data_IF_318536007455
#
_entry.id   IF_318536007455
#
_cell.length_a   1.000
_cell.length_b   1.000
_cell.length_c   1.000
_cell.angle_alpha   90.00
_cell.angle_beta   90.00
_cell.angle_gamma   90.00
#
_symmetry.space_group_name_H-M   'P 1'
#
loop_
_entity.id
_entity.type
_entity.pdbx_description
1 polymer ?
#
# COMPACT_ATOMS: atom_id res chain seq x y z
N UNK A 1 32.24 26.28 -56.08
CA UNK A 1 32.58 25.80 -55.09
C UNK A 1 31.59 25.41 -53.98
N UNK A 2 30.19 25.63 -53.77
CA UNK A 2 29.85 25.73 -53.04
C UNK A 2 28.72 24.27 -52.48
N UNK A 3 28.96 23.36 -53.66
CA UNK A 3 28.49 22.18 -53.94
C UNK A 3 28.88 20.71 -53.61
N UNK A 4 30.63 20.68 -53.40
CA UNK A 4 31.55 19.73 -53.03
C UNK A 4 31.64 19.93 -51.63
N UNK A 5 32.14 21.11 -50.50
CA UNK A 5 31.68 21.27 -49.85
C UNK A 5 30.39 20.32 -48.31
N UNK A 6 29.00 20.54 -49.01
CA UNK A 6 27.70 19.89 -48.51
C UNK A 6 27.53 18.17 -49.10
N UNK A 7 28.33 17.73 -49.94
CA UNK A 7 28.79 16.29 -50.05
C UNK A 7 29.79 15.54 -49.40
N UNK A 8 30.85 16.49 -49.00
CA UNK A 8 31.89 15.58 -48.35
C UNK A 8 31.53 15.90 -46.91
N UNK A 9 30.61 16.53 -46.67
CA UNK A 9 30.57 16.99 -44.82
C UNK A 9 28.94 15.47 -44.62
N UNK A 10 28.41 14.98 -45.24
CA UNK A 10 27.49 14.16 -45.70
C UNK A 10 27.87 12.81 -45.55
N UNK A 11 28.85 13.07 -46.35
CA UNK A 11 30.21 11.24 -46.65
C UNK A 11 30.31 11.26 -45.40
N UNK A 12 31.21 12.23 -44.44
CA UNK A 12 31.66 12.36 -43.09
C UNK A 12 30.72 11.85 -42.34
N UNK A 13 29.72 11.91 -42.23
CA UNK A 13 28.46 12.20 -41.39
C UNK A 13 28.04 11.01 -40.99
N UNK A 14 27.62 10.56 -42.10
CA UNK A 14 27.26 8.76 -42.63
C UNK A 14 28.75 7.94 -41.99
N UNK A 15 30.02 8.05 -42.44
CA UNK A 15 31.16 7.56 -41.96
C UNK A 15 31.32 7.06 -40.22
N UNK A 16 30.93 8.43 -39.71
CA UNK A 16 30.94 8.33 -38.57
C UNK A 16 30.18 7.77 -37.69
N UNK A 17 28.72 7.60 -38.25
CA UNK A 17 27.64 7.11 -37.96
C UNK A 17 27.49 5.79 -37.89
N UNK A 18 28.17 4.90 -39.21
CA UNK A 18 28.64 3.80 -39.37
C UNK A 18 29.53 3.30 -38.38
N UNK A 19 30.80 4.01 -37.99
CA UNK A 19 31.19 3.48 -36.72
C UNK A 19 31.27 3.78 -35.80
N UNK A 20 30.52 4.73 -34.95
CA UNK A 20 29.73 4.69 -33.65
C UNK A 20 28.58 3.24 -33.68
N UNK A 21 27.94 2.49 -34.96
CA UNK A 21 27.14 1.41 -34.45
C UNK A 21 27.95 0.25 -34.63
N UNK A 22 29.14 -0.05 -35.62
CA UNK A 22 30.10 -0.71 -35.23
C UNK A 22 30.56 -0.72 -33.72
N UNK A 23 31.39 -0.08 -33.37
CA UNK A 23 31.58 0.14 -32.04
C UNK A 23 31.01 -0.25 -31.16
N UNK A 24 29.62 0.29 -31.04
CA UNK A 24 28.33 -0.50 -30.23
C UNK A 24 28.11 -1.59 -30.24
N UNK A 25 28.15 -2.30 -31.27
CA UNK A 25 28.24 -3.78 -31.47
C UNK A 25 29.32 -4.50 -31.41
N UNK A 26 30.46 -3.92 -31.53
CA UNK A 26 31.68 -4.93 -30.83
C UNK A 26 31.48 -4.72 -29.52
N UNK A 27 31.14 -3.54 -28.45
CA UNK A 27 31.17 -3.21 -27.06
C UNK A 27 30.05 -4.32 -26.11
N UNK A 28 29.34 -4.44 -27.05
CA UNK A 28 28.13 -5.08 -26.47
C UNK A 28 27.87 -6.95 -26.46
N UNK A 29 29.26 -7.05 -27.94
CA UNK A 29 28.98 -9.03 -28.25
C UNK A 29 30.07 -9.20 -27.69
N UNK A 30 31.09 -8.22 -27.12
CA UNK A 30 32.13 -9.04 -26.98
C UNK A 30 32.54 -9.41 -25.36
N UNK A 31 31.33 -8.31 -24.54
CA UNK A 31 31.13 -8.97 -23.36
C UNK A 31 30.27 -9.99 -23.22
N UNK A 32 29.81 -10.51 -23.82
CA UNK A 32 28.56 -11.99 -23.61
C UNK A 32 28.93 -13.26 -23.87
N UNK A 33 30.62 -13.58 -24.53
CA UNK A 33 30.49 -14.87 -24.72
C UNK A 33 31.13 -15.17 -23.64
N UNK A 34 30.40 -16.71 -23.32
CA UNK A 34 31.03 -17.64 -21.73
C UNK A 34 31.86 -18.18 -22.19
N UNK A 35 32.94 -17.98 -21.65
CA UNK A 35 34.26 -18.96 -21.31
C UNK A 35 33.50 -20.26 -21.13
N UNK A 36 33.84 -21.19 -21.97
CA UNK A 36 33.92 -22.08 -22.20
C UNK A 36 35.02 -22.87 -21.12
N UNK A 37 34.72 -23.64 -20.00
CA UNK A 37 36.09 -24.30 -19.30
C UNK A 37 36.26 -24.22 -17.86
N UNK A 38 35.38 -24.30 -17.16
CA UNK A 38 35.86 -24.59 -15.50
C UNK A 38 34.68 -25.77 -14.99
N UNK A 39 33.70 -26.33 -15.84
CA UNK A 39 32.66 -28.00 -15.79
C UNK A 39 33.28 -29.13 -14.83
N UNK A 40 34.85 -28.75 -14.76
CA UNK A 40 35.47 -30.11 -13.73
C UNK A 40 35.50 -30.10 -12.63
N UNK A 41 35.22 -29.04 -12.03
CA UNK A 41 35.34 -29.09 -10.38
C UNK A 41 33.76 -29.85 -9.55
N UNK A 42 32.62 -29.27 -10.30
CA UNK A 42 31.52 -28.99 -9.67
C UNK A 42 30.99 -30.57 -9.31
N UNK A 43 31.89 -31.94 -9.34
CA UNK A 43 31.26 -33.45 -9.28
C UNK A 43 31.85 -34.26 -8.17
N UNK A 44 32.47 -33.33 -6.90
CA UNK A 44 33.27 -34.46 -6.42
C UNK A 44 32.72 -33.80 -5.02
N UNK A 45 31.57 -33.02 -4.86
CA UNK A 45 31.23 -32.04 -3.06
C UNK A 45 29.59 -32.60 -2.92
N UNK A 46 29.07 -33.71 -3.80
CA UNK A 46 27.96 -34.25 -3.52
C UNK A 46 27.66 -35.04 -2.67
N UNK A 47 28.16 -34.63 -1.36
CA UNK A 47 27.79 -35.91 -0.22
C UNK A 47 28.49 -35.14 1.09
N UNK A 48 27.52 -34.69 1.92
CA UNK A 48 27.46 -34.34 3.34
C UNK A 48 27.53 -32.69 3.17
N UNK A 49 26.45 -32.08 3.14
CA UNK A 49 26.16 -30.93 4.49
C UNK A 49 24.33 -30.92 3.75
N UNK A 50 24.34 -31.61 5.19
CA UNK A 50 22.71 -30.68 5.24
C UNK A 50 22.63 -29.96 6.28
N UNK A 51 22.98 -28.46 5.56
CA UNK A 51 22.54 -27.21 5.85
C UNK A 51 21.31 -26.96 6.19
N UNK A 52 20.43 -26.38 7.15
CA UNK A 52 19.08 -26.16 7.09
C UNK A 52 18.46 -24.94 6.03
N UNK A 53 17.58 -25.41 5.46
CA UNK A 53 17.12 -24.27 4.79
C UNK A 53 17.10 -23.03 5.70
N UNK A 54 17.15 -23.21 7.10
CA UNK A 54 17.13 -21.82 7.87
C UNK A 54 18.60 -21.15 7.88
N UNK A 55 19.27 -22.22 7.74
CA UNK A 55 20.90 -21.79 7.91
C UNK A 55 21.13 -20.99 6.28
N UNK A 56 20.82 -21.61 5.46
CA UNK A 56 20.85 -20.63 3.84
C UNK A 56 20.45 -19.45 3.98
N UNK A 57 19.39 -19.60 4.53
CA UNK A 57 18.61 -18.20 4.63
C UNK A 57 19.08 -17.48 5.61
N UNK A 58 20.00 -17.66 6.37
CA UNK A 58 20.91 -16.43 7.75
C UNK A 58 22.11 -16.84 6.44
N UNK A 59 22.50 -17.14 5.75
CA UNK A 59 23.72 -16.94 5.09
C UNK A 59 23.67 -15.74 3.67
N UNK A 60 22.37 -16.67 3.30
CA UNK A 60 22.34 -15.57 2.12
C UNK A 60 21.71 -13.89 2.53
N UNK A 61 21.06 -13.87 4.15
CA UNK A 61 20.85 -12.76 4.58
C UNK A 61 22.10 -12.15 5.04
N UNK A 62 23.86 -12.78 5.36
CA UNK A 62 24.28 -11.97 5.86
C UNK A 62 25.57 -11.28 4.70
N UNK A 63 25.23 -11.71 3.55
CA UNK A 63 26.05 -11.51 2.20
C UNK A 63 25.84 -10.78 1.10
N UNK A 64 24.46 -10.73 0.97
CA UNK A 64 24.37 -9.33 -0.09
C UNK A 64 23.32 -8.36 -0.30
N UNK A 65 22.64 -7.79 1.11
CA UNK A 65 21.98 -6.61 1.40
C UNK A 65 22.21 -5.77 2.95
N UNK A 66 23.43 -5.78 3.38
CA UNK A 66 23.50 -4.90 4.22
C UNK A 66 22.82 -4.81 5.56
N UNK A 67 22.65 -6.10 6.47
CA UNK A 67 21.54 -6.15 7.15
C UNK A 67 22.41 -7.68 8.65
N UNK A 68 22.84 -6.72 9.43
CA UNK A 68 23.14 -7.25 10.78
C UNK A 68 22.51 -5.90 11.51
N UNK A 69 21.38 -5.64 11.74
CA UNK A 69 20.92 -4.28 12.87
C UNK A 69 20.73 -5.45 13.71
N UNK A 70 21.74 -5.46 14.91
CA UNK A 70 20.95 -6.56 16.51
C UNK A 70 20.43 -5.67 16.93
N UNK A 71 20.08 -4.58 17.19
CA UNK A 71 18.58 -3.99 17.57
C UNK A 71 17.86 -4.74 18.22
N UNK A 72 17.45 -4.83 19.71
CA UNK A 72 16.40 -5.71 20.37
C UNK A 72 15.10 -4.44 20.72
N UNK A 73 15.39 -3.30 20.09
CA UNK A 73 13.90 -2.62 20.28
C UNK A 73 14.03 -2.12 18.82
N UNK A 74 12.61 -3.26 18.32
CA UNK A 74 12.41 -3.46 17.17
C UNK A 74 10.35 -3.30 17.23
N UNK A 75 9.71 -2.31 16.70
CA UNK A 75 8.31 -2.16 16.46
C UNK A 75 8.62 -2.90 15.66
N UNK A 76 7.26 -3.63 15.30
CA UNK A 76 6.74 -4.41 13.43
C UNK A 76 5.45 -3.98 14.18
N UNK A 77 4.89 -3.30 13.04
CA UNK A 77 3.77 -2.66 13.05
C UNK A 77 3.29 -3.30 11.45
N UNK A 78 2.06 -4.18 11.33
CA UNK A 78 1.31 -5.07 9.95
C UNK A 78 0.47 -3.71 9.73
N UNK A 79 0.65 -3.28 8.20
CA UNK A 79 -0.28 -2.39 7.58
C UNK A 79 -1.17 -3.32 6.31
N UNK A 80 -2.31 -3.21 6.55
CA UNK A 80 -3.23 -4.00 5.68
C UNK A 80 -4.27 -3.55 5.13
N UNK A 81 -4.12 -3.88 3.66
CA UNK A 81 -5.29 -2.83 2.60
C UNK A 81 -6.50 -3.90 2.51
N UNK A 82 -7.59 -3.56 2.84
CA UNK A 82 -8.15 -5.16 2.60
C UNK A 82 -9.48 -4.61 1.43
N UNK A 83 -10.41 -5.85 0.83
CA UNK A 83 -10.80 -5.52 -0.25
C UNK A 83 -12.59 -5.44 0.32
N UNK A 84 -12.87 -4.42 1.47
CA UNK A 84 -14.18 -4.31 1.65
C UNK A 84 -14.60 -3.47 0.74
N UNK A 85 -15.53 -4.05 0.16
CA UNK A 85 -16.12 -2.97 -0.93
C UNK A 85 -17.44 -2.65 -0.22
N UNK A 86 -18.02 -1.60 -0.45
CA UNK A 86 -19.14 -0.99 0.51
C UNK A 86 -20.69 -1.80 0.51
N UNK A 87 -20.55 -2.37 1.84
CA UNK A 87 -21.78 -3.07 2.14
C UNK A 87 -21.28 -4.76 2.09
N UNK A 88 -20.16 -5.05 1.82
CA UNK A 88 -19.51 -6.40 1.58
C UNK A 88 -18.71 -6.53 3.07
N UNK A 89 -19.01 -8.07 3.75
CA UNK A 89 -18.48 -8.33 5.24
C UNK A 89 -17.19 -8.93 4.50
N UNK A 90 -16.48 -9.29 2.91
CA UNK A 90 -15.45 -10.09 2.81
C UNK A 90 -14.30 -9.08 3.15
N UNK A 91 -13.13 -9.55 3.97
CA UNK A 91 -12.03 -8.60 4.41
C UNK A 91 -11.11 -9.33 3.95
N UNK A 92 -11.00 -9.60 2.19
CA UNK A 92 -9.70 -10.16 2.06
C UNK A 92 -8.26 -9.26 2.14
N UNK A 93 -7.31 -9.57 2.04
CA UNK A 93 -5.97 -9.15 2.83
C UNK A 93 -5.43 -8.71 1.21
N UNK A 94 -5.65 -7.97 0.49
CA UNK A 94 -4.96 -7.27 -1.02
C UNK A 94 -3.66 -6.87 -0.89
N UNK A 95 -3.53 -5.71 0.01
CA UNK A 95 -2.18 -5.57 0.22
C UNK A 95 -1.61 -5.43 1.54
N UNK A 96 -0.40 -6.09 2.02
CA UNK A 96 -0.21 -6.49 2.80
C UNK A 96 1.69 -5.94 3.04
N UNK A 97 2.02 -5.31 3.85
CA UNK A 97 3.35 -4.45 4.44
C UNK A 97 3.52 -4.69 6.63
N UNK A 98 4.93 -4.90 6.23
CA UNK A 98 5.36 -4.75 7.42
C UNK A 98 6.23 -3.41 7.90
N UNK A 99 5.94 -2.93 8.58
CA UNK A 99 7.10 -1.75 9.03
C UNK A 99 7.85 -2.31 10.31
N UNK A 100 9.33 -2.43 10.05
CA UNK A 100 9.67 -2.81 11.25
C UNK A 100 10.74 -1.45 11.46
N UNK A 101 10.44 -1.07 12.77
CA UNK A 101 11.41 0.38 13.15
C UNK A 101 12.53 0.03 13.87
N UNK A 102 13.54 0.17 13.54
CA UNK A 102 14.68 0.04 14.49
C UNK A 102 15.21 1.13 15.30
N UNK A 103 14.60 1.52 16.64
CA UNK A 103 14.45 2.07 17.30
C UNK A 103 16.21 2.31 18.05
N UNK A 104 16.76 1.64 17.95
CA UNK A 104 18.40 2.33 18.42
C UNK A 104 18.87 2.62 17.38
N UNK A 105 18.87 2.15 15.82
CA UNK A 105 19.51 2.66 14.57
C UNK A 105 18.90 3.54 13.73
N UNK A 106 17.47 3.61 14.53
CA UNK A 106 16.92 4.85 13.51
C UNK A 106 16.84 4.96 12.44
N UNK A 107 16.05 3.26 11.63
CA UNK A 107 15.77 2.83 10.77
C UNK A 107 14.88 2.23 10.07
N UNK A 108 14.02 2.41 8.98
CA UNK A 108 12.76 1.59 9.02
C UNK A 108 13.02 0.97 8.13
N UNK A 109 12.20 -0.55 8.11
CA UNK A 109 12.22 -1.29 7.47
C UNK A 109 10.48 -1.87 6.65
N UNK A 110 10.23 -1.67 5.36
CA UNK A 110 9.18 -1.80 4.52
C UNK A 110 9.20 -3.63 4.24
N UNK A 111 8.69 -4.20 4.08
CA UNK A 111 8.57 -5.71 3.83
C UNK A 111 7.31 -5.75 3.00
N UNK A 112 6.95 -5.46 1.80
CA UNK A 112 5.73 -5.93 1.11
C UNK A 112 5.89 -7.93 0.51
N UNK A 113 4.54 -7.92 1.28
CA UNK A 113 4.14 -9.12 0.94
C UNK A 113 2.54 -9.21 0.02
N UNK A 114 3.09 -9.64 -1.51
CA UNK A 114 2.06 -10.11 -2.64
C UNK A 114 0.92 -10.35 -2.07
N UNK A 115 0.11 -10.32 -2.31
CA UNK A 115 -1.97 -11.01 -1.79
C UNK A 115 -1.54 -12.94 -2.14
N UNK A 116 -0.94 -13.35 -3.41
CA UNK A 116 -0.82 -14.41 -3.53
C UNK A 116 0.07 -15.47 -3.07
N UNK A 117 0.68 -15.04 -1.90
CA UNK A 117 2.05 -15.52 -1.30
C UNK A 117 1.32 -16.96 -0.11
N UNK A 118 1.90 -17.89 -0.41
CA UNK A 118 1.37 -19.18 -0.23
C UNK A 118 1.32 -19.40 0.92
N UNK A 119 -0.15 -19.17 1.70
CA UNK A 119 0.33 -19.86 2.95
C UNK A 119 -1.14 -21.08 2.97
N UNK A 120 -0.74 -22.13 4.32
CA UNK A 120 -2.24 -22.99 4.52
C UNK A 120 -2.89 -22.11 5.46
N UNK A 121 -4.00 -22.12 4.34
CA UNK A 121 -5.37 -21.12 5.24
C UNK A 121 -6.10 -22.39 5.54
N UNK A 122 -5.95 -23.89 4.97
CA UNK A 122 -6.87 -24.60 5.17
C UNK A 122 -8.19 -25.25 4.31
N UNK A 123 -7.92 -24.46 3.44
CA UNK A 123 -8.59 -25.09 1.91
C UNK A 123 -8.00 -26.01 1.57
N UNK A 124 -8.80 -27.30 0.82
CA UNK A 124 -8.09 -28.26 -0.41
C UNK A 124 -7.28 -27.81 -0.83
N UNK A 125 -5.84 -28.90 -0.98
CA UNK A 125 -4.75 -27.91 -2.38
C UNK A 125 -5.03 -27.99 -3.59
N UNK A 126 -6.39 -28.88 -3.88
CA UNK A 126 -6.54 -27.98 -5.50
C UNK A 126 -7.27 -27.17 -5.57
N UNK A 127 -7.96 -26.66 -4.87
CA UNK A 127 -8.67 -24.95 -4.38
C UNK A 127 -8.05 -23.93 -4.86
N UNK A 128 -6.40 -23.57 -5.14
CA UNK A 128 -6.14 -22.72 -5.46
C UNK A 128 -6.02 -21.92 -4.37
N UNK A 129 -6.84 -21.94 -3.68
CA UNK A 129 -7.19 -20.48 -2.38
C UNK A 129 -6.58 -20.92 -0.98
N UNK A 130 -5.22 -21.09 -0.74
CA UNK A 130 -4.15 -21.17 -0.14
C UNK A 130 -3.56 -20.14 -0.21
N UNK A 131 -3.57 -18.84 -0.09
CA UNK A 131 -2.91 -17.27 -0.12
C UNK A 131 -3.09 -16.45 0.92
N UNK A 132 -2.67 -15.53 0.93
CA UNK A 132 -2.41 -14.58 2.17
C UNK A 132 -3.64 -13.81 2.40
N UNK A 133 -3.97 -13.40 1.03
CA UNK A 133 -5.64 -12.56 1.38
C UNK A 133 -6.44 -13.35 1.38
N UNK A 134 -6.60 -14.57 1.23
CA UNK A 134 -7.53 -15.16 1.82
C UNK A 134 -7.65 -15.60 3.39
N UNK A 135 -6.63 -15.93 3.67
CA UNK A 135 -6.32 -15.77 5.55
C UNK A 135 -7.15 -15.05 6.43
N UNK A 136 -6.87 -13.83 5.85
CA UNK A 136 -7.47 -13.09 6.49
C UNK A 136 -9.03 -12.54 6.76
N UNK A 137 -9.28 -12.92 5.49
CA UNK A 137 -11.25 -13.25 5.27
C UNK A 137 -11.59 -14.80 6.10
N UNK A 138 -11.19 -15.82 5.88
CA UNK A 138 -11.39 -17.08 6.09
C UNK A 138 -10.82 -17.54 7.75
N UNK A 139 -10.06 -16.57 8.00
CA UNK A 139 -9.20 -17.48 9.76
C UNK A 139 -8.81 -16.19 10.58
N UNK A 140 -9.45 -15.00 10.27
CA UNK A 140 -9.52 -13.32 10.82
C UNK A 140 -8.03 -13.53 11.11
N UNK A 141 -8.16 -12.19 11.68
CA UNK A 141 -6.61 -11.06 12.10
C UNK A 141 -5.57 -11.49 12.64
N UNK A 142 -5.85 -12.04 13.53
CA UNK A 142 -4.98 -13.05 14.56
C UNK A 142 -4.03 -13.99 13.87
N UNK A 143 -4.70 -14.78 13.29
CA UNK A 143 -4.26 -16.28 12.50
C UNK A 143 -3.37 -15.71 11.19
N UNK A 144 -3.64 -14.17 10.41
CA UNK A 144 -3.45 -13.45 9.78
C UNK A 144 -1.85 -12.70 9.99
N UNK A 145 -2.00 -12.39 10.80
CA UNK A 145 -0.80 -11.26 11.82
C UNK A 145 0.74 -12.45 11.97
N UNK A 146 -0.28 -13.79 12.55
CA UNK A 146 0.66 -14.61 13.03
C UNK A 146 1.60 -15.59 11.59
N UNK A 147 0.65 -15.52 10.59
CA UNK A 147 1.46 -16.08 9.46
C UNK A 147 2.35 -14.80 8.86
N UNK A 148 1.70 -13.43 8.58
CA UNK A 148 3.16 -12.46 8.33
C UNK A 148 4.48 -12.41 9.07
N UNK A 149 3.81 -12.48 10.69
CA UNK A 149 5.31 -12.78 11.36
C UNK A 149 6.22 -13.98 10.88
N UNK A 150 5.34 -15.08 10.50
CA UNK A 150 5.90 -16.13 10.24
C UNK A 150 7.00 -15.92 8.61
N UNK A 151 6.11 -15.84 8.10
CA UNK A 151 6.35 -15.28 6.45
C UNK A 151 8.35 -14.38 6.88
N UNK A 152 7.92 -13.32 7.03
CA UNK A 152 8.86 -12.11 7.56
C UNK A 152 10.04 -12.88 8.62
N UNK A 153 10.24 -14.19 9.47
CA UNK A 153 10.63 -15.06 10.36
C UNK A 153 11.23 -13.78 11.58
N UNK A 154 10.35 -13.55 11.93
CA UNK A 154 9.87 -12.16 13.19
C UNK A 154 9.31 -12.92 14.46
N UNK A 155 9.13 -12.64 15.52
CA UNK A 155 8.80 -13.18 16.68
C UNK A 155 7.11 -12.80 16.68
N UNK A 156 6.98 -11.87 16.44
CA UNK A 156 5.46 -11.42 16.45
C UNK A 156 5.01 -9.94 15.99
N UNK A 157 3.63 -9.68 15.83
CA UNK A 157 3.67 -8.35 15.31
C UNK A 157 3.06 -7.59 16.54
N UNK A 158 3.58 -6.35 16.71
CA UNK A 158 3.57 -5.70 17.67
C UNK A 158 2.02 -4.79 17.88
N UNK A 159 1.63 -4.08 16.51
CA UNK A 159 0.63 -3.13 16.26
C UNK A 159 -0.08 -3.92 14.74
N UNK A 160 -1.24 -2.94 14.17
CA UNK A 160 -1.86 -3.35 13.26
C UNK A 160 -2.46 -2.35 12.85
N UNK A 161 -2.09 -1.67 11.82
CA UNK A 161 -3.03 -1.25 10.60
C UNK A 161 -3.63 -1.40 9.61
N UNK A 162 -5.65 -1.29 9.83
CA UNK A 162 -5.99 -1.97 8.78
C UNK A 162 -6.98 -1.30 8.03
N UNK A 163 -7.07 -1.07 6.56
CA UNK A 163 -8.07 0.27 6.17
C UNK A 163 -8.69 -0.46 4.94
N UNK A 164 -9.57 -0.34 4.41
CA UNK A 164 -10.56 -0.60 3.34
C UNK A 164 -10.44 0.59 2.00
N UNK A 165 -11.31 0.36 1.60
CA UNK A 165 -11.32 1.25 0.00
C UNK A 165 -11.40 2.60 0.31
N UNK A 166 -12.27 2.59 1.32
CA UNK A 166 -13.27 4.30 1.42
C UNK A 166 -11.90 4.64 2.20
N UNK A 167 -11.45 4.10 3.25
CA UNK A 167 -10.43 4.37 4.24
C UNK A 167 -9.12 4.90 3.78
N UNK A 168 -8.66 4.23 2.71
CA UNK A 168 -7.62 4.73 1.95
C UNK A 168 -7.82 5.65 1.20
N UNK A 169 -8.39 6.38 0.51
CA UNK A 169 -9.22 7.43 0.18
C UNK A 169 -8.85 8.77 0.71
N UNK A 170 -9.53 8.76 1.87
CA UNK A 170 -9.47 9.65 3.18
C UNK A 170 -7.86 9.68 3.41
N UNK A 171 -6.34 8.53 3.75
CA UNK A 171 -5.73 8.70 3.88
C UNK A 171 -5.10 9.36 2.63
N UNK A 172 -5.27 9.20 1.65
CA UNK A 172 -4.45 9.88 0.49
C UNK A 172 -5.02 11.30 0.54
N UNK A 173 -6.27 11.89 0.83
CA UNK A 173 -6.44 13.48 0.76
C UNK A 173 -5.65 13.84 2.39
N UNK A 174 -5.61 12.80 3.40
CA UNK A 174 -4.55 13.60 4.40
C UNK A 174 -2.99 13.72 4.05
N UNK A 175 -2.88 13.12 3.17
CA UNK A 175 -1.48 12.45 2.51
C UNK A 175 -1.14 13.99 1.40
N UNK A 176 -2.45 14.36 0.68
CA UNK A 176 -2.38 15.62 -0.06
C UNK A 176 -2.72 15.56 -1.42
N UNK A 177 -3.08 13.98 -1.44
CA UNK A 177 -3.52 14.20 -2.72
C UNK A 177 -4.83 13.92 -3.21
N UNK A 178 -5.72 15.37 -3.10
CA UNK A 178 -7.38 15.54 -2.57
C UNK A 178 -7.75 15.45 -3.64
N UNK A 179 -7.13 15.81 -4.98
CA UNK A 179 -7.42 16.25 -6.13
C UNK A 179 -7.52 14.97 -7.16
N UNK A 180 -6.47 13.58 -6.25
CA UNK A 180 -6.16 12.50 -7.10
C UNK A 180 -6.60 11.69 -6.19
N UNK A 181 -6.93 11.75 -5.63
CA UNK A 181 -6.98 10.06 -4.63
C UNK A 181 -7.15 8.88 -5.56
N UNK A 182 -8.29 8.89 -6.12
CA UNK A 182 -8.90 7.82 -7.11
C UNK A 182 -7.76 7.52 -7.96
N UNK A 183 -6.99 8.73 -8.63
CA UNK A 183 -6.33 8.08 -9.76
C UNK A 183 -4.65 7.25 -8.53
N UNK A 184 -4.41 8.07 -7.53
CA UNK A 184 -3.53 7.60 -6.83
C UNK A 184 -3.96 5.74 -6.26
N UNK A 185 -5.24 5.22 -6.30
CA UNK A 185 -5.63 4.43 -5.82
C UNK A 185 -5.63 3.21 -7.09
N UNK A 186 -5.94 3.92 -7.95
CA UNK A 186 -5.94 3.16 -9.19
C UNK A 186 -4.69 2.53 -9.77
N UNK A 187 -3.43 3.71 -9.92
CA UNK A 187 -1.95 3.02 -9.47
C UNK A 187 -1.94 2.00 -9.16
N UNK A 188 -1.82 2.21 -7.79
CA UNK A 188 -1.41 1.25 -6.69
C UNK A 188 -2.06 0.04 -6.59
N UNK A 189 -3.57 -0.37 -6.97
CA UNK A 189 -4.10 -1.10 -7.66
C UNK A 189 -3.96 -1.94 -8.87
N UNK A 190 -3.35 -1.47 -9.69
CA UNK A 190 -2.99 -1.97 -10.86
C UNK A 190 -1.86 -3.05 -10.65
N UNK A 191 -2.56 -4.70 -11.15
CA UNK A 191 -1.93 -5.53 -11.05
C UNK A 191 -1.30 -6.47 -12.63
N UNK A 192 -2.56 -6.13 -13.29
CA UNK A 192 -2.20 -6.71 -14.87
C UNK A 192 -1.58 -5.72 -16.04
N UNK A 193 -1.78 -4.76 -15.46
CA UNK A 193 -0.67 -3.50 -16.61
C UNK A 193 1.03 -3.78 -15.93
N UNK A 194 1.07 -4.10 -15.61
CA UNK A 194 2.44 -4.16 -15.04
C UNK A 194 3.03 -5.75 -15.36
N UNK A 195 4.46 -5.87 -15.74
CA UNK A 195 5.01 -7.05 -16.22
C UNK A 195 5.16 -7.89 -15.05
N UNK A 196 5.69 -7.77 -13.82
CA UNK A 196 5.64 -8.41 -12.83
C UNK A 196 4.18 -9.25 -12.02
N UNK A 197 2.95 -8.59 -12.58
CA UNK A 197 1.79 -8.67 -11.90
C UNK A 197 1.59 -8.13 -10.62
N UNK A 198 1.53 -8.84 -9.57
CA UNK A 198 1.21 -9.33 -8.28
C UNK A 198 2.58 -8.57 -7.58
N UNK A 199 4.00 -8.89 -8.10
CA UNK A 199 4.99 -8.33 -7.47
C UNK A 199 5.21 -7.29 -7.79
N UNK A 200 5.09 -6.76 -9.09
CA UNK A 200 5.40 -5.14 -8.76
C UNK A 200 4.54 -4.12 -8.12
N UNK A 201 3.12 -5.04 -8.59
CA UNK A 201 1.51 -4.02 -7.60
C UNK A 201 2.28 -4.10 -5.54
N UNK A 202 2.94 -4.94 -5.38
CA UNK A 202 2.97 -4.98 -3.75
C UNK A 202 4.29 -4.12 -3.84
N UNK A 203 5.47 -4.19 -4.28
CA UNK A 203 6.18 -3.47 -4.37
C UNK A 203 6.01 -1.94 -4.46
N UNK A 204 5.37 -1.71 -5.09
CA UNK A 204 4.59 -0.21 -5.53
C UNK A 204 4.57 0.52 -4.47
N UNK A 205 3.39 -0.57 -3.92
CA UNK A 205 2.68 -0.04 -2.61
C UNK A 205 3.33 0.17 -1.56
N UNK A 206 4.76 -0.59 -1.28
CA UNK A 206 5.67 -0.47 -0.20
C UNK A 206 6.19 0.73 -0.73
N UNK A 207 6.54 1.27 -1.88
CA UNK A 207 7.11 2.26 -2.09
C UNK A 207 6.54 3.76 -1.96
N UNK A 208 5.43 3.64 -2.54
CA UNK A 208 4.35 4.48 -2.10
C UNK A 208 4.94 5.19 -0.41
N UNK A 209 4.87 3.89 0.75
CA UNK A 209 4.74 4.20 1.85
C UNK A 209 5.78 4.78 2.12
N UNK A 210 7.24 3.91 1.30
CA UNK A 210 8.56 4.57 1.79
C UNK A 210 8.71 6.23 1.68
N UNK A 211 8.15 6.62 0.09
CA UNK A 211 7.94 7.83 -0.29
C UNK A 211 7.15 8.62 0.52
N UNK A 212 5.98 8.19 0.73
CA UNK A 212 4.71 8.85 1.98
C UNK A 212 5.95 9.52 3.33
N UNK A 213 6.47 8.03 4.17
CA UNK A 213 7.27 8.44 5.19
C UNK A 213 8.39 9.53 4.72
N UNK A 214 9.49 9.59 4.04
CA UNK A 214 10.30 10.55 3.41
C UNK A 214 10.02 11.94 3.57
N UNK A 215 8.49 12.14 2.78
CA UNK A 215 8.05 13.16 2.10
C UNK A 215 6.92 14.29 3.39
N UNK A 216 6.88 13.45 4.10
CA UNK A 216 5.66 13.77 5.07
C UNK A 216 6.55 13.69 6.41
N UNK A 217 7.29 13.10 6.50
CA UNK A 217 7.68 13.18 8.22
C UNK A 217 8.29 14.27 8.91
N UNK A 218 8.44 15.43 8.19
CA UNK A 218 8.82 16.50 8.81
C UNK A 218 7.21 17.28 9.00
N UNK A 219 6.51 17.28 8.53
CA UNK A 219 5.10 18.02 8.59
C UNK A 219 4.37 17.18 9.39
N UNK A 220 4.20 16.03 9.89
CA UNK A 220 4.00 15.19 10.69
C UNK A 220 4.46 15.34 11.74
N UNK A 221 5.44 15.91 12.15
CA UNK A 221 6.44 16.05 13.56
C UNK A 221 6.45 16.94 13.86
N UNK A 222 5.37 18.25 13.09
CA UNK A 222 5.32 19.28 13.57
C UNK A 222 4.07 19.80 14.14
N UNK A 223 3.82 21.20 14.60
CA UNK A 223 2.73 21.30 15.22
C UNK A 223 1.33 20.73 14.87
N UNK A 224 1.02 21.12 13.20
CA UNK A 224 -0.38 20.32 12.80
C UNK A 224 -0.25 18.75 12.72
N UNK A 225 0.83 18.31 12.94
CA UNK A 225 0.93 17.09 12.33
C UNK A 225 0.63 15.79 13.63
N UNK A 226 0.38 16.61 14.81
CA UNK A 226 -0.35 15.86 16.07
C UNK A 226 -1.82 15.53 15.62
N UNK A 227 -2.77 16.50 14.88
CA UNK A 227 -3.79 16.22 14.38
C UNK A 227 -4.16 15.50 13.42
N UNK A 228 -2.93 15.58 12.24
CA UNK A 228 -3.10 14.58 11.21
C UNK A 228 -2.83 13.09 11.51
N UNK A 229 -2.39 12.77 12.45
CA UNK A 229 -2.19 11.54 12.97
C UNK A 229 -3.65 11.29 13.52
N UNK A 230 -3.91 11.65 14.40
CA UNK A 230 -5.39 11.54 14.98
C UNK A 230 -6.26 11.29 13.81
N UNK A 231 -6.66 12.19 13.02
CA UNK A 231 -7.30 11.87 11.99
C UNK A 231 -6.98 10.46 11.10
N UNK A 232 -5.55 10.15 10.95
CA UNK A 232 -5.26 9.03 10.41
C UNK A 232 -5.51 7.20 10.84
N UNK A 233 -5.31 7.69 12.40
CA UNK A 233 -5.77 6.76 13.62
C UNK A 233 -7.55 6.40 13.27
N UNK A 234 -8.48 7.72 13.14
CA UNK A 234 -9.75 7.60 13.68
C UNK A 234 -10.19 7.41 12.00
N UNK A 235 -9.19 6.91 10.78
CA UNK A 235 -10.03 6.66 9.94
C UNK A 235 -9.37 4.95 9.19
N UNK A 236 -8.71 4.49 10.27
CA UNK A 236 -8.22 3.05 9.95
C UNK A 236 -8.74 2.28 11.56
N UNK A 237 -8.26 0.70 11.16
CA UNK A 237 -8.91 -0.28 12.13
C UNK A 237 -7.27 -0.19 12.82
N UNK A 238 -7.34 -0.40 13.84
CA UNK A 238 -5.51 -0.45 14.72
C UNK A 238 -5.45 -0.27 16.20
N UNK A 239 -4.46 -1.05 16.95
CA UNK A 239 -4.51 -0.89 17.57
C UNK A 239 -3.40 -0.07 18.45
N UNK A 240 -2.94 0.85 17.65
CA UNK A 240 -2.07 1.99 18.13
C UNK A 240 -2.83 3.22 18.59
N UNK A 241 -2.42 3.80 19.23
CA UNK A 241 -2.80 4.82 20.07
C UNK A 241 -1.81 6.04 19.70
N UNK A 242 -2.62 7.41 19.67
CA UNK A 242 -1.73 8.74 19.31
C UNK A 242 -0.25 9.03 20.44
N UNK A 243 -0.53 8.35 21.50
CA UNK A 243 0.64 8.26 22.35
C UNK A 243 1.74 7.53 22.12
N UNK A 244 1.32 6.39 21.67
CA UNK A 244 2.24 5.14 20.78
C UNK A 244 2.84 5.75 19.55
N UNK A 245 1.90 6.28 18.72
CA UNK A 245 2.75 7.02 17.49
C UNK A 245 4.13 8.05 18.10
N UNK A 246 3.10 9.12 18.78
CA UNK A 246 3.76 10.03 19.13
C UNK A 246 5.55 9.65 20.01
N UNK A 247 5.36 8.46 20.74
CA UNK A 247 6.56 7.97 21.63
C UNK A 247 6.86 7.50 20.21
N UNK A 248 6.84 7.25 19.53
CA UNK A 248 7.78 6.30 18.08
C UNK A 248 8.34 7.39 17.04
N UNK A 249 7.73 8.55 16.72
CA UNK A 249 7.95 10.06 16.27
C UNK A 249 9.16 10.24 17.56
N UNK A 250 8.90 10.65 18.60
CA UNK A 250 10.14 11.03 19.94
C UNK A 250 11.15 10.63 19.61
N UNK A 251 10.84 9.12 19.72
CA UNK A 251 12.28 8.39 19.80
C UNK A 251 13.22 8.14 18.39
N UNK A 252 12.88 8.23 17.05
CA UNK A 252 13.65 8.40 16.03
C UNK A 252 14.04 9.92 15.76
N UNK A 253 13.28 11.25 16.19
CA UNK A 253 13.50 12.74 16.13
C UNK A 253 14.57 12.79 17.29
N UNK A 254 15.00 11.92 18.31
CA UNK A 254 16.09 11.95 19.36
C UNK A 254 17.14 11.28 18.40
N UNK A 255 17.02 10.60 17.93
CA UNK A 255 18.54 9.47 17.26
C UNK A 255 18.75 10.52 15.82
N UNK A 256 17.74 11.23 15.15
CA UNK A 256 17.95 12.76 14.16
C UNK A 256 17.45 11.48 12.87
N UNK A 257 16.52 10.74 13.07
CA UNK A 257 16.12 10.81 11.19
C UNK A 257 14.45 11.51 10.75
N UNK A 258 14.55 11.11 9.61
CA UNK A 258 15.79 10.60 8.39
C UNK A 258 16.78 11.67 8.51
N UNK A 259 17.91 10.54 8.77
CA UNK A 259 19.45 11.07 7.87
C UNK A 259 19.80 11.38 6.57
N UNK A 260 18.95 10.30 6.29
CA UNK A 260 19.03 10.41 4.68
C UNK A 260 18.00 9.33 3.99
N UNK A 261 17.68 9.38 2.63
CA UNK A 261 16.72 8.62 2.40
C UNK A 261 17.26 6.69 2.42
N UNK A 262 18.31 6.40 3.06
CA UNK A 262 19.01 5.38 2.82
C UNK A 262 18.82 4.54 4.60
N UNK A 263 17.80 5.49 5.63
CA UNK A 263 17.38 5.19 6.59
C UNK A 263 16.03 4.19 6.42
N UNK A 264 15.57 4.09 5.14
CA UNK A 264 14.34 3.62 4.95
C UNK A 264 14.31 2.69 4.04
N UNK A 265 14.38 1.14 4.08
CA UNK A 265 14.89 -0.09 3.33
C UNK A 265 13.41 -0.25 3.19
N UNK A 266 13.84 -0.59 1.51
CA UNK A 266 11.89 -1.47 1.36
C UNK A 266 12.24 -2.92 -0.18
N UNK A 267 11.86 -4.10 0.25
CA UNK A 267 11.73 -4.99 -0.30
C UNK A 267 10.45 -6.06 -0.43
N UNK A 268 10.24 -7.17 -1.20
CA UNK A 268 9.36 -8.13 -0.47
C UNK A 268 9.95 -9.50 -0.20
N UNK A 269 8.48 -9.84 0.38
CA UNK A 269 8.97 -11.21 1.11
C UNK A 269 7.32 -12.44 -0.07
N UNK A 270 7.70 -13.31 -0.52
CA UNK A 270 9.26 -13.79 -0.81
C UNK A 270 9.94 -12.86 -1.53
N UNK A 271 11.40 -13.41 -1.06
CA UNK A 271 12.36 -12.31 -2.05
C UNK A 271 12.52 -12.92 -3.31
N UNK A 272 12.57 -12.12 -4.24
CA UNK A 272 12.19 -12.83 -6.07
C UNK A 272 13.84 -12.34 -6.80
N UNK A 273 14.28 -12.82 -7.21
CA UNK A 273 15.59 -12.17 -8.40
C UNK A 273 15.19 -11.42 -9.02
N UNK A 274 13.84 -10.58 -8.90
CA UNK A 274 13.84 -9.94 -10.50
C UNK A 274 14.04 -8.22 -9.97
N UNK A 275 14.21 -6.96 -10.81
CA UNK A 275 14.69 -5.95 -10.82
C UNK A 275 12.95 -5.35 -10.56
N UNK A 276 13.11 -4.62 -9.95
CA UNK A 276 11.72 -4.18 -9.60
C UNK A 276 11.47 -2.56 -10.18
N UNK A 277 10.82 -1.81 -10.91
CA UNK A 277 10.35 -0.50 -11.21
C UNK A 277 10.16 0.39 -9.89
N UNK A 278 11.09 1.09 -9.64
CA UNK A 278 11.15 2.48 -8.81
C UNK A 278 10.19 3.74 -9.28
N UNK A 279 9.15 3.49 -9.29
CA UNK A 279 8.22 4.58 -9.96
C UNK A 279 8.23 6.14 -8.73
N UNK A 280 8.44 7.23 -9.00
CA UNK A 280 7.86 8.62 -8.17
C UNK A 280 6.43 8.55 -8.40
N UNK A 281 5.88 8.52 -7.11
CA UNK A 281 4.17 8.90 -6.80
C UNK A 281 4.16 10.23 -6.45
N UNK A 282 5.34 10.73 -5.69
CA UNK A 282 5.26 12.15 -5.20
C UNK A 282 4.91 13.31 -6.53
N UNK A 283 6.04 12.89 -7.67
CA UNK A 283 6.00 14.07 -8.51
C UNK A 283 5.08 13.88 -9.23
N UNK A 284 3.95 14.77 -9.75
CA UNK A 284 2.45 15.32 -10.41
C UNK A 284 3.23 14.68 -11.73
N UNK A 285 4.10 15.07 -12.30
CA UNK A 285 4.14 14.75 -13.89
C UNK A 285 4.33 12.76 -14.06
N UNK A 286 5.27 12.66 -12.79
CA UNK A 286 5.86 11.44 -12.99
C UNK A 286 4.74 10.30 -12.91
N UNK A 287 4.10 10.66 -11.55
CA UNK A 287 2.57 9.82 -11.34
C UNK A 287 1.63 9.88 -12.72
N UNK A 288 0.82 11.25 -13.35
CA UNK A 288 0.27 11.43 -14.17
C UNK A 288 0.93 10.62 -15.61
N UNK A 289 2.31 10.84 -15.58
CA UNK A 289 2.41 9.64 -17.09
C UNK A 289 2.70 8.46 -16.63
N UNK A 290 2.52 7.50 -15.42
CA UNK A 290 2.52 6.34 -15.01
C UNK A 290 1.12 6.25 -15.09
N UNK A 291 0.24 6.99 -14.92
CA UNK A 291 -1.62 6.45 -14.91
C UNK A 291 -1.54 6.55 -16.15
N UNK A 292 -1.54 7.37 -17.38
CA UNK A 292 -1.76 7.02 -18.11
C UNK A 292 -1.10 5.97 -19.45
N UNK A 293 0.04 5.60 -18.75
CA UNK A 293 0.55 4.52 -19.65
C UNK A 293 -0.23 3.16 -18.66
N UNK A 294 -1.08 2.91 -17.39
CA UNK A 294 -1.39 2.14 -16.96
C UNK A 294 -2.99 1.95 -17.52
N UNK A 295 -3.24 3.26 -17.64
CA UNK A 295 -4.96 3.25 -18.58
C UNK A 295 -4.52 2.93 -20.11
N UNK A 296 -3.23 3.17 -21.13
CA UNK A 296 -3.35 2.40 -21.99
C UNK A 296 -3.21 1.29 -22.42
N UNK A 297 -2.57 1.11 -21.08
CA UNK A 297 -1.95 -0.64 -21.21
C UNK A 297 -3.50 -1.46 -20.55
N UNK A 298 -4.20 -1.11 -20.41
CA UNK A 298 -5.41 -1.77 -19.27
C UNK A 298 -6.27 -1.57 -20.51
N UNK A 299 -6.57 -0.40 -21.54
CA UNK A 299 -7.30 -0.46 -22.75
C UNK A 299 -6.75 -1.41 -23.59
N UNK A 300 -5.73 -1.73 -23.67
CA UNK A 300 -4.86 -2.35 -25.06
C UNK A 300 -5.33 -3.96 -24.34
N UNK A 301 -5.15 -4.03 -22.76
CA UNK A 301 -5.89 -6.02 -22.61
C UNK A 301 -6.78 -5.87 -22.33
N UNK A 302 -7.92 -5.38 -22.85
CA UNK A 302 -9.18 -5.19 -22.27
C UNK A 302 -9.50 -5.55 -21.20
N UNK A 303 -8.32 -4.73 -19.95
CA UNK A 303 -8.79 -5.03 -18.59
C UNK A 303 -9.95 -4.08 -18.50
N UNK A 304 -10.52 -4.61 -17.69
CA UNK A 304 -11.61 -3.60 -16.92
C UNK A 304 -11.02 -2.48 -15.28
N UNK A 305 -10.25 -1.96 -15.79
CA UNK A 305 -9.98 -1.40 -14.39
C UNK A 305 -10.62 -0.22 -14.04
N UNK A 306 -12.15 -0.24 -14.50
CA UNK A 306 -12.75 0.97 -13.91
C UNK A 306 -12.68 2.05 -15.03
N UNK A 307 -11.45 2.26 -15.82
CA UNK A 307 -11.36 2.85 -16.75
C UNK A 307 -12.04 3.77 -17.66
N UNK A 308 -13.42 3.48 -17.82
CA UNK A 308 -14.21 3.93 -18.75
C UNK A 308 -14.74 5.21 -17.49
N UNK A 309 -14.58 6.36 -18.17
CA UNK A 309 -15.23 7.75 -17.35
C UNK A 309 -16.48 7.05 -16.77
N UNK A 310 -16.28 6.50 -15.49
CA UNK A 310 -17.60 6.28 -14.89
C UNK A 310 -17.09 6.76 -13.89
N UNK A 311 -16.37 7.66 -12.82
CA UNK A 311 -16.43 8.19 -11.39
C UNK A 311 -17.54 8.76 -11.39
N UNK A 312 -18.44 9.65 -12.36
CA UNK A 312 -19.35 10.29 -12.11
C UNK A 312 -20.84 9.30 -12.09
N UNK A 313 -20.26 7.89 -12.73
CA UNK A 313 -21.73 6.77 -12.79
C UNK A 313 -21.45 5.81 -11.58
N UNK A 314 -20.18 5.67 -11.19
CA UNK A 314 -19.86 5.31 -9.57
C UNK A 314 -20.48 6.09 -8.52
N UNK A 315 -20.05 7.00 -8.23
CA UNK A 315 -20.28 8.25 -7.12
C UNK A 315 -21.84 8.12 -7.67
N UNK A 316 -22.70 8.16 -8.43
CA UNK A 316 -24.40 8.34 -8.68
C UNK A 316 -24.66 7.03 -8.52
N UNK A 317 -23.95 5.57 -7.78
CA UNK A 317 -24.52 4.45 -7.56
C UNK A 317 -24.26 4.45 -6.29
N UNK A 318 -23.12 4.99 -5.69
CA UNK A 318 -22.79 4.53 -4.51
C UNK A 318 -23.73 5.85 -3.62
N UNK A 319 -23.85 6.80 -3.83
CA UNK A 319 -24.69 7.46 -3.19
C UNK A 319 -26.39 7.23 -3.57
N UNK A 320 -26.51 6.78 -4.44
CA UNK A 320 -28.28 5.98 -4.38
C UNK A 320 -28.14 5.03 -3.43
N UNK A 321 -26.97 4.04 -3.29
CA UNK A 321 -27.28 2.79 -2.56
C UNK A 321 -26.85 3.78 -1.16
N UNK A 322 -26.00 4.32 -0.67
CA UNK A 322 -26.41 5.25 0.74
C UNK A 322 -27.08 5.81 1.08
N UNK A 323 -28.39 6.58 0.05
CA UNK A 323 -29.48 7.19 0.64
C UNK A 323 -30.65 6.06 0.50
N UNK A 324 -30.15 4.95 0.04
CA UNK A 324 -31.60 4.15 0.25
C UNK A 324 -31.12 2.73 2.02
N UNK A 325 -29.85 3.14 2.11
CA UNK A 325 -29.71 2.31 3.46
C UNK A 325 -30.22 3.30 4.63
N UNK A 326 -29.75 5.05 4.37
CA UNK A 326 -29.73 5.60 5.31
C UNK A 326 -32.02 6.20 5.30
N UNK A 327 -32.14 6.05 4.36
CA UNK A 327 -33.80 6.39 4.28
C UNK A 327 -34.42 5.11 5.26
N UNK A 328 -34.33 4.03 4.72
CA UNK A 328 -34.15 3.08 5.66
C UNK A 328 -34.17 2.98 6.85
N UNK A 329 -32.71 3.78 7.80
CA UNK A 329 -31.98 3.74 8.75
C UNK A 329 -33.50 4.75 9.59
N UNK A 330 -33.67 6.06 8.67
CA UNK A 330 -34.40 6.79 9.39
C UNK A 330 -35.65 6.62 9.94
N UNK A 331 -36.85 5.65 8.72
CA UNK A 331 -37.63 5.17 9.26
C UNK A 331 -38.16 4.47 10.46
N UNK A 332 -36.78 3.73 10.85
CA UNK A 332 -37.07 2.69 12.02
C UNK A 332 -36.11 3.91 13.02
N UNK A 333 -35.56 4.73 13.09
CA UNK A 333 -34.98 5.15 13.94
C UNK A 333 -35.85 6.40 15.43
N UNK A 334 -37.02 6.07 15.07
CA UNK A 334 -37.92 6.06 16.36
C UNK A 334 -38.23 5.00 16.80
N UNK A 335 -38.42 3.58 16.53
CA UNK A 335 -38.79 2.68 17.33
C UNK A 335 -37.70 1.42 17.27
N UNK A 336 -36.92 1.14 16.11
CA UNK A 336 -35.79 0.13 16.00
C UNK A 336 -34.62 0.61 16.47
N UNK A 337 -34.01 0.94 17.34
CA UNK A 337 -32.51 1.62 17.20
C UNK A 337 -31.82 0.62 16.65
N UNK A 338 -31.75 -0.62 17.31
CA UNK A 338 -30.56 -1.71 17.02
C UNK A 338 -30.85 -2.15 15.60
N UNK A 339 -31.92 -1.50 14.68
CA UNK A 339 -32.03 -2.04 13.52
C UNK A 339 -31.14 -0.83 12.60
N UNK A 340 -31.39 0.12 13.42
CA UNK A 340 -30.93 1.24 12.86
C UNK A 340 -28.78 0.95 12.86
N UNK A 341 -28.43 0.51 13.84
CA UNK A 341 -27.40 0.04 14.22
C UNK A 341 -26.91 -1.08 13.14
N UNK A 342 -27.44 -2.09 13.06
CA UNK A 342 -27.31 -3.18 12.09
C UNK A 342 -27.52 -2.79 10.62
N UNK A 343 -27.94 -1.70 10.07
CA UNK A 343 -27.81 -1.51 8.53
C UNK A 343 -26.76 -0.39 8.64
N UNK A 344 -26.65 0.71 9.59
CA UNK A 344 -25.56 1.93 9.96
C UNK A 344 -24.04 1.62 9.89
N UNK A 345 -23.64 0.56 10.87
CA UNK A 345 -22.41 0.42 11.42
C UNK A 345 -21.51 -0.20 10.62
N UNK A 346 -21.95 -0.98 9.79
CA UNK A 346 -20.81 -1.37 8.70
C UNK A 346 -20.41 -0.36 7.59
N UNK A 347 -21.61 0.46 7.10
CA UNK A 347 -21.28 1.56 6.25
C UNK A 347 -20.42 2.91 7.06
N UNK A 348 -20.46 2.84 8.17
CA UNK A 348 -19.93 3.87 9.16
C UNK A 348 -18.22 3.22 9.04
N UNK A 349 -18.19 2.12 9.64
CA UNK A 349 -17.14 1.49 9.70
C UNK A 349 -16.38 0.96 8.45
N UNK A 350 -16.74 1.15 7.12
CA UNK A 350 -15.90 1.08 6.01
C UNK A 350 -16.14 3.00 5.56
N UNK A 351 -16.34 3.76 6.46
CA UNK A 351 -16.25 5.17 5.76
C UNK A 351 -16.42 5.74 4.22
N UNK A 352 -17.76 4.92 4.56
CA UNK A 352 -18.34 4.71 2.59
C UNK A 352 -18.52 6.21 2.18
N UNK A 353 -19.10 7.09 2.94
CA UNK A 353 -18.77 8.36 2.28
C UNK A 353 -17.95 8.82 1.44
N UNK A 354 -16.80 8.56 1.69
CA UNK A 354 -15.14 8.80 0.81
C UNK A 354 -15.75 8.46 -0.46
N UNK A 355 -16.25 7.69 -1.09
CA UNK A 355 -16.26 7.51 -2.06
C UNK A 355 -17.56 8.42 -3.01
N UNK A 356 -17.54 9.79 -2.18
CA UNK A 356 -18.60 10.66 -2.83
C UNK A 356 -17.43 11.64 -2.95
N UNK A 357 -17.07 12.17 -4.38
CA UNK A 357 -15.93 13.04 -5.02
C UNK A 357 -16.64 14.56 -4.09
N UNK A 358 -17.79 15.15 -3.81
CA UNK A 358 -18.46 16.10 -3.81
C UNK A 358 -18.37 16.12 -2.63
N UNK A 359 -17.55 17.20 -1.73
CA UNK A 359 -17.36 17.45 -0.28
C UNK A 359 -18.55 17.40 0.58
N UNK A 360 -19.09 18.26 -0.07
CA UNK A 360 -20.44 19.13 0.34
C UNK A 360 -21.68 17.91 0.45
N UNK A 361 -21.61 17.21 -0.44
CA UNK A 361 -22.71 15.93 -0.31
C UNK A 361 -22.27 14.51 0.39
N UNK A 362 -20.61 14.49 0.37
CA UNK A 362 -20.03 13.32 1.31
C UNK A 362 -20.02 13.95 2.85
N UNK A 363 -20.36 15.40 3.02
CA UNK A 363 -19.91 15.42 4.51
C UNK A 363 -21.85 15.64 4.65
N UNK A 364 -22.69 16.02 3.93
CA UNK A 364 -24.18 15.85 4.10
C UNK A 364 -24.41 14.21 4.46
N UNK A 365 -24.11 13.29 3.65
CA UNK A 365 -24.19 11.64 3.97
C UNK A 365 -23.89 11.33 4.93
N UNK A 366 -22.26 11.64 5.09
CA UNK A 366 -21.90 11.51 6.85
C UNK A 366 -22.11 11.98 7.98
N UNK A 367 -22.63 12.76 8.05
CA UNK A 367 -23.44 13.62 8.84
C UNK A 367 -24.82 12.92 9.24
N UNK A 368 -25.78 12.11 8.44
CA UNK A 368 -26.64 11.66 8.49
C UNK A 368 -26.53 10.19 9.06
N UNK A 369 -25.72 9.95 8.42
CA UNK A 369 -25.10 8.57 8.99
C UNK A 369 -24.68 8.44 10.56
N UNK A 370 -23.91 9.53 10.79
CA UNK A 370 -23.46 9.72 12.12
C UNK A 370 -24.20 10.00 13.73
N UNK A 371 -25.61 10.90 12.99
CA UNK A 371 -26.39 11.07 13.80
C UNK A 371 -27.56 10.33 13.97
N UNK A 372 -27.75 9.36 12.98
CA UNK A 372 -28.20 8.56 13.40
C UNK A 372 -28.04 6.96 14.18
N UNK A 373 -26.55 6.97 13.73
CA UNK A 373 -26.02 6.05 14.55
C UNK A 373 -25.53 6.27 16.02
N UNK A 374 -25.48 7.36 16.46
CA UNK A 374 -25.16 8.14 17.58
C UNK A 374 -26.54 8.26 18.73
N UNK A 375 -28.15 8.04 18.42
CA UNK A 375 -28.86 8.30 18.81
C UNK A 375 -29.57 7.03 19.09
N UNK A 376 -29.27 6.21 18.35
CA UNK A 376 -29.41 4.85 17.95
C UNK A 376 -28.65 3.94 19.18
N UNK A 377 -26.82 4.33 18.55
CA UNK A 377 -26.04 3.76 20.12
C UNK A 377 -26.80 4.55 21.90
N UNK A 378 -26.83 5.47 21.75
CA UNK A 378 -27.17 6.05 22.94
C UNK A 378 -28.80 5.18 23.63
N UNK A 379 -29.35 5.03 22.71
CA UNK A 379 -31.21 4.99 22.85
C UNK A 379 -30.91 3.06 23.50
N UNK A 380 -29.68 2.37 22.59
CA UNK A 380 -29.55 0.78 23.27
C UNK A 380 -28.21 1.26 24.48
N UNK A 381 -27.95 2.21 25.20
CA UNK A 381 -26.94 2.17 25.92
C UNK A 381 -25.31 2.08 25.50
N UNK A 382 -25.12 1.89 24.50
CA UNK A 382 -23.94 2.01 23.86
C UNK A 382 -22.85 3.09 23.91
N UNK A 383 -22.81 3.73 24.64
CA UNK A 383 -22.40 5.38 25.39
C UNK A 383 -20.80 5.65 24.80
N UNK A 384 -20.09 4.75 24.84
CA UNK A 384 -18.61 5.04 24.35
C UNK A 384 -18.85 4.58 23.06
N UNK A 385 -19.22 3.98 22.01
CA UNK A 385 -20.07 3.74 20.69
C UNK A 385 -20.15 5.11 20.22
N UNK A 386 -21.30 5.67 21.04
CA UNK A 386 -21.82 7.05 20.26
C UNK A 386 -20.48 8.57 20.38
N UNK A 387 -20.06 8.19 21.56
CA UNK A 387 -18.97 8.75 21.91
C UNK A 387 -17.84 8.81 20.91
N UNK A 388 -17.53 7.36 20.19
CA UNK A 388 -16.38 7.38 19.15
C UNK A 388 -17.17 8.00 17.89
N UNK A 389 -18.28 8.13 17.57
CA UNK A 389 -18.86 8.37 16.72
C UNK A 389 -18.97 9.77 16.78
N UNK A 390 -19.12 10.47 17.82
CA UNK A 390 -19.11 12.11 17.88
C UNK A 390 -17.85 12.73 17.95
N UNK A 391 -16.37 12.20 18.13
CA UNK A 391 -15.49 12.36 18.01
C UNK A 391 -14.93 12.17 16.29
N UNK A 392 -15.58 11.57 15.74
CA UNK A 392 -14.98 11.16 14.70
C UNK A 392 -15.90 12.61 13.88
N UNK A 393 -16.62 12.83 14.00
CA UNK A 393 -17.76 14.90 13.31
C UNK A 393 -16.77 15.38 13.59
N UNK A 394 -16.02 15.77 14.98
CA UNK A 394 -15.00 16.61 15.28
C UNK A 394 -13.74 16.89 14.52
N UNK A 395 -13.47 15.70 14.54
CA UNK A 395 -12.25 15.47 13.20
C UNK A 395 -12.69 16.15 11.83
N UNK A 396 -13.63 15.42 11.52
CA UNK A 396 -14.08 15.83 10.19
C UNK A 396 -14.55 16.91 9.94
N UNK A 397 -15.00 17.72 10.85
CA UNK A 397 -15.51 19.32 10.68
C UNK A 397 -14.09 20.19 10.53
N UNK A 398 -13.18 19.51 11.21
CA UNK A 398 -11.92 20.47 11.57
C UNK A 398 -11.32 20.20 10.17
N UNK A 399 -11.16 18.76 9.38
CA UNK A 399 -10.50 18.48 8.35
C UNK A 399 -11.52 19.23 7.37
N UNK A 400 -12.48 19.44 6.92
CA UNK A 400 -13.37 20.21 5.99
C UNK A 400 -13.33 21.80 5.89
N UNK A 401 -12.75 22.45 7.33
CA UNK A 401 -12.49 23.99 7.25
C UNK A 401 -10.85 24.04 7.57
N UNK A 402 -10.63 23.11 6.98
CA UNK A 402 -8.36 23.57 7.41
C UNK A 402 -7.85 22.65 5.80
N UNK A 403 -8.37 21.94 5.59
CA UNK A 403 -7.65 20.86 3.69
C UNK A 403 -8.98 21.06 3.11
#
# INVERSE_FOLDING_TARGET
>A
MKSGKRILLSIISVITLTFISLFIYISFFSNNTPKAGQSKILKENVRNDSMSFKELDRLFSATNDGRLDTSTNVINIAVTGLDTRMGSGCNHADANHLLRIFLDSCKIEIISIPRGTFVKSGFADTSGLNYLANLRAGKGRERYLKEIAKICSIPKIDYYVEFGFSQALGLFELLGFKENSVQTLRLLRSRQTFGLGDYQRSFNQGEFIRQMILSKYKTITGMPGGLAVRAGLLLVDTDLSYGIVKDIVEKLNKSGFPRSEADISHYLKPKMKYDFHCFDFIGKSSRDSLYRLVMRTAKNLEIDDGGKNNNGRINRRVLRKLNAIIRSAERDSLRYPQLVISRLERVYEQRSWYQIEDANLRYTVMNRICYLLISAYDRTNQSNKAQSVRNLLVVEEYLKNNY
#
